data_IF_867474083803
#
_entry.id   IF_867474083803
#
_cell.length_a   1.000
_cell.length_b   1.000
_cell.length_c   1.000
_cell.angle_alpha   90.00
_cell.angle_beta   90.00
_cell.angle_gamma   90.00
#
_symmetry.space_group_name_H-M   'P 1'
#
loop_
_entity.id
_entity.type
_entity.pdbx_description
1 polymer ?
#
# COMPACT_ATOMS: atom_id res chain seq x y z
N UNK A 1 18.38 -8.03 -27.75
CA UNK A 1 18.42 -8.45 -26.36
C UNK A 1 17.17 -7.60 -25.85
N UNK A 2 16.78 -8.11 -24.93
CA UNK A 2 15.68 -7.54 -24.09
C UNK A 2 16.87 -6.62 -22.71
N UNK A 3 16.25 -5.24 -22.73
CA UNK A 3 16.99 -4.74 -21.29
C UNK A 3 16.20 -4.90 -20.03
N UNK A 4 16.63 -5.72 -19.33
CA UNK A 4 16.58 -6.53 -18.02
C UNK A 4 15.95 -4.77 -17.41
N UNK A 5 15.13 -4.05 -17.69
CA UNK A 5 15.01 -2.41 -16.80
C UNK A 5 15.12 -3.15 -15.48
N UNK A 6 16.35 -3.55 -14.33
CA UNK A 6 16.57 -2.88 -13.48
C UNK A 6 15.69 -2.29 -12.69
N UNK A 7 14.75 -2.92 -12.35
CA UNK A 7 13.48 -1.65 -10.99
C UNK A 7 14.62 -1.58 -9.90
N UNK A 8 15.57 -0.32 -10.40
CA UNK A 8 16.39 0.01 -9.05
C UNK A 8 15.09 0.92 -7.67
N UNK A 9 14.79 -0.83 -6.53
CA UNK A 9 14.13 -0.08 -5.60
C UNK A 9 14.98 0.78 -4.66
N UNK A 10 14.80 2.08 -5.45
CA UNK A 10 15.11 3.35 -4.22
C UNK A 10 14.69 3.19 -3.38
N UNK A 11 15.19 3.85 -2.51
CA UNK A 11 15.04 3.57 -1.03
C UNK A 11 13.43 4.65 -0.33
N UNK A 12 13.12 5.21 -1.30
CA UNK A 12 12.02 5.61 -1.21
C UNK A 12 10.65 5.14 -2.08
N UNK A 13 9.77 5.08 -1.33
CA UNK A 13 8.45 4.92 -2.68
C UNK A 13 8.11 5.93 -3.38
N UNK A 14 8.20 5.76 -5.03
CA UNK A 14 7.75 7.10 -6.14
C UNK A 14 5.93 7.46 -5.36
N UNK A 15 5.38 6.48 -4.75
CA UNK A 15 4.09 7.32 -4.16
C UNK A 15 4.57 7.92 -2.56
N UNK A 16 3.93 9.21 -2.82
CA UNK A 16 4.01 10.26 -1.82
C UNK A 16 3.58 9.19 -0.57
N UNK A 17 3.94 9.29 0.89
CA UNK A 17 3.36 8.59 1.68
C UNK A 17 2.00 9.33 2.25
N UNK A 18 1.81 10.62 2.23
CA UNK A 18 0.27 11.45 2.34
C UNK A 18 -0.83 10.47 1.57
N UNK A 19 -0.41 9.99 0.60
CA UNK A 19 -1.42 9.23 -0.30
C UNK A 19 -1.60 7.88 0.35
N UNK A 20 -0.31 6.66 1.09
CA UNK A 20 -0.66 5.79 1.32
C UNK A 20 -1.60 5.84 2.83
N UNK A 21 -0.92 6.68 3.08
CA UNK A 21 -1.97 7.11 4.93
C UNK A 21 -3.29 7.62 5.06
N UNK A 22 -4.09 8.40 3.79
CA UNK A 22 -5.05 8.96 3.57
C UNK A 22 -5.62 7.43 3.26
N UNK A 23 -5.11 6.99 2.46
CA UNK A 23 -5.64 5.27 1.89
C UNK A 23 -6.17 4.66 3.33
N UNK A 24 -4.96 4.36 4.07
CA UNK A 24 -5.20 3.42 5.03
C UNK A 24 -6.17 3.94 6.30
N UNK A 25 -6.34 5.55 6.28
CA UNK A 25 -7.23 5.65 7.40
C UNK A 25 -8.78 6.10 6.70
N UNK A 26 -9.02 6.03 5.44
CA UNK A 26 -10.30 5.52 4.45
C UNK A 26 -10.50 4.02 5.02
N UNK A 27 -9.65 3.29 4.81
CA UNK A 27 -9.92 1.85 4.87
C UNK A 27 -10.69 1.33 6.13
N UNK A 28 -9.62 2.08 7.19
CA UNK A 28 -9.71 1.72 8.66
C UNK A 28 -11.34 2.36 9.11
N UNK A 29 -11.74 3.46 8.69
CA UNK A 29 -12.94 3.94 9.03
C UNK A 29 -14.07 3.51 8.08
N UNK A 30 -13.97 3.13 7.27
CA UNK A 30 -14.67 2.38 6.53
C UNK A 30 -15.49 1.08 7.09
N UNK A 31 -14.14 0.62 7.60
CA UNK A 31 -14.31 -1.02 8.07
C UNK A 31 -14.99 -1.00 9.32
N UNK A 32 -14.41 0.27 10.18
CA UNK A 32 -14.91 0.63 11.57
C UNK A 32 -16.83 0.36 11.56
N UNK A 33 -17.21 1.48 9.82
CA UNK A 33 -17.99 2.01 10.05
C UNK A 33 -19.55 0.75 9.56
N UNK A 34 -18.18 -0.61 9.39
CA UNK A 34 -19.13 -1.71 8.43
C UNK A 34 -19.45 -1.37 7.14
N UNK A 35 -18.92 -0.46 6.46
CA UNK A 35 -19.18 -0.15 5.14
C UNK A 35 -18.17 -0.82 4.23
N UNK A 36 -18.59 -0.67 3.21
CA UNK A 36 -18.34 -0.87 1.84
C UNK A 36 -16.99 -0.35 1.66
N UNK A 37 -15.68 -0.95 1.83
CA UNK A 37 -14.13 -0.26 1.63
C UNK A 37 -13.70 0.27 0.87
N UNK A 38 -14.18 -0.31 -0.51
CA UNK A 38 -13.29 -0.25 -2.34
C UNK A 38 -14.00 1.14 -2.45
N UNK A 39 -14.99 1.28 -2.15
CA UNK A 39 -15.57 2.91 -2.49
C UNK A 39 -15.00 3.87 -2.22
N UNK A 40 -14.43 3.82 -0.80
CA UNK A 40 -14.02 4.63 0.13
C UNK A 40 -12.20 5.64 -0.17
N UNK A 41 -11.54 3.76 -0.95
CA UNK A 41 -10.49 3.73 -0.93
C UNK A 41 -10.42 4.53 -2.60
N UNK A 42 -11.22 4.13 -3.52
CA UNK A 42 -11.60 4.36 -4.75
C UNK A 42 -12.04 6.11 -4.70
N UNK A 43 -12.80 6.73 -4.02
CA UNK A 43 -12.47 8.30 -3.75
C UNK A 43 -11.63 8.91 -3.53
N UNK A 44 -10.41 8.18 -2.50
CA UNK A 44 -8.95 8.53 -2.16
C UNK A 44 -8.40 8.92 -3.10
N UNK A 45 -8.15 7.41 -4.04
CA UNK A 45 -7.47 6.77 -4.66
C UNK A 45 -7.79 8.06 -6.45
N UNK A 46 -8.66 8.54 -6.54
CA UNK A 46 -9.28 8.80 -7.90
C UNK A 46 -9.06 10.54 -8.41
N UNK A 47 -8.78 10.69 -6.83
CA UNK A 47 -7.96 12.49 -7.04
C UNK A 47 -6.67 12.33 -7.98
N UNK A 48 -6.18 11.09 -7.13
CA UNK A 48 -4.99 10.93 -7.99
C UNK A 48 -4.16 9.94 -9.06
N UNK A 49 -5.60 10.02 -9.57
CA UNK A 49 -5.52 8.87 -10.83
C UNK A 49 -5.00 7.78 -10.75
N UNK A 50 -5.16 7.14 -9.71
CA UNK A 50 -4.59 5.77 -9.09
C UNK A 50 -5.61 4.34 -8.49
N UNK A 51 -7.05 4.71 -9.25
CA UNK A 51 -8.01 3.89 -9.31
C UNK A 51 -7.56 2.62 -9.35
N UNK A 52 -6.75 2.33 -10.15
CA UNK A 52 -6.26 1.16 -10.68
C UNK A 52 -5.84 0.10 -9.14
N UNK A 53 -5.27 0.82 -8.34
CA UNK A 53 -4.85 0.58 -7.01
C UNK A 53 -5.77 -0.29 -5.45
N UNK A 54 -7.25 -0.02 -5.82
CA UNK A 54 -7.88 0.01 -4.92
C UNK A 54 -8.30 -1.58 -4.71
N UNK A 55 -7.93 -1.96 -5.30
CA UNK A 55 -8.01 -3.75 -5.07
C UNK A 55 -6.82 -4.19 -4.53
N UNK A 56 -5.86 -3.57 -4.60
CA UNK A 56 -4.26 -3.69 -4.67
C UNK A 56 -4.25 -3.57 -2.53
N UNK A 57 -4.72 -2.11 -2.38
CA UNK A 57 -4.57 -1.48 -0.87
C UNK A 57 -5.71 -2.46 -0.42
N UNK A 58 -7.07 -2.80 -0.79
CA UNK A 58 -7.66 -3.75 0.34
C UNK A 58 -7.02 -5.23 0.44
N UNK A 59 -6.62 -5.69 -0.38
CA UNK A 59 -5.88 -6.77 -0.04
C UNK A 59 -4.66 -7.04 1.06
N UNK A 60 -4.09 -5.67 0.45
CA UNK A 60 -2.95 -5.60 1.49
C UNK A 60 -3.40 -5.73 3.05
N UNK A 61 -3.99 -4.81 3.06
CA UNK A 61 -4.92 -3.96 4.12
C UNK A 61 -5.57 -5.22 5.23
N UNK A 62 -6.20 -5.97 4.27
CA UNK A 62 -6.46 -7.56 4.58
C UNK A 62 -5.68 -8.52 5.15
N UNK A 63 -4.53 -8.71 4.27
CA UNK A 63 -3.80 -9.67 4.38
C UNK A 63 -2.60 -9.01 6.33
N UNK A 64 -2.33 -7.79 6.15
CA UNK A 64 -1.74 -7.32 7.44
C UNK A 64 -2.41 -7.30 8.51
N UNK A 65 -4.15 -7.26 8.69
CA UNK A 65 -4.63 -7.60 10.20
C UNK A 65 -5.16 -9.34 10.28
N UNK A 66 -4.67 -9.81 9.17
CA UNK A 66 -4.83 -11.30 9.02
C UNK A 66 -3.05 -11.83 9.45
N UNK A 67 -2.05 -11.37 9.24
CA UNK A 67 -0.72 -11.54 9.70
C UNK A 67 -0.50 -11.18 10.95
N UNK A 68 -1.18 -9.87 11.79
CA UNK A 68 -1.08 -9.29 12.62
C UNK A 68 -1.79 -10.09 13.78
N UNK A 69 -2.92 -10.83 13.26
CA UNK A 69 -4.21 -11.19 14.12
C UNK A 69 -4.75 -10.33 15.01
N UNK A 70 -5.00 -9.06 14.76
CA UNK A 70 -5.80 -8.00 14.78
C UNK A 70 -5.98 -6.76 13.78
N UNK A 71 -6.59 -5.75 14.49
CA UNK A 71 -7.11 -5.14 14.06
C UNK A 71 -5.78 -3.75 13.49
N UNK A 72 -5.45 -3.15 12.62
CA UNK A 72 -5.19 -2.21 11.95
C UNK A 72 -5.53 -1.03 12.74
N UNK A 73 -4.52 -0.07 13.40
CA UNK A 73 -5.33 1.01 14.06
C UNK A 73 -4.78 2.35 13.10
N UNK A 74 -5.12 3.09 12.94
CA UNK A 74 -5.26 4.26 12.30
C UNK A 74 -4.93 5.55 12.92
N UNK A 75 -3.89 5.95 12.36
CA UNK A 75 -3.55 7.97 13.44
C UNK A 75 -4.83 8.60 13.26
N UNK A 76 -4.88 9.37 14.41
CA UNK A 76 -5.87 10.42 14.99
C UNK A 76 -4.90 11.78 15.06
N UNK A 77 -5.74 13.02 14.06
CA UNK A 77 -5.71 14.53 14.31
C UNK A 77 -4.15 14.78 13.97
N UNK A 78 -3.71 14.13 12.73
CA UNK A 78 -2.66 14.43 12.13
C UNK A 78 -1.11 14.01 12.49
N UNK A 79 -1.28 13.05 13.33
CA UNK A 79 -0.59 12.02 14.10
C UNK A 79 -0.52 10.49 13.55
N UNK A 80 0.59 10.27 13.27
CA UNK A 80 1.10 9.02 12.65
C UNK A 80 0.73 7.67 14.10
N UNK A 81 -0.25 6.53 13.50
CA UNK A 81 -0.02 5.30 14.59
C UNK A 81 0.70 4.54 14.25
N UNK A 82 1.20 3.63 15.38
CA UNK A 82 2.39 2.91 15.34
C UNK A 82 2.21 2.14 14.02
N UNK A 83 1.04 1.50 13.53
CA UNK A 83 1.03 0.45 12.55
C UNK A 83 1.45 1.07 11.49
N UNK A 84 0.66 2.82 11.14
CA UNK A 84 0.98 3.47 9.67
C UNK A 84 2.42 3.75 9.49
N UNK A 85 3.25 3.94 10.67
CA UNK A 85 4.57 3.89 10.48
C UNK A 85 5.08 2.72 10.21
N UNK A 86 4.43 1.45 10.70
CA UNK A 86 5.28 0.37 10.50
C UNK A 86 4.76 -0.20 8.89
N UNK A 87 3.22 0.12 8.43
CA UNK A 87 2.81 -0.04 7.22
C UNK A 87 4.14 0.60 6.09
N UNK A 88 4.40 1.41 6.38
CA UNK A 88 5.22 3.19 4.99
C UNK A 88 6.51 1.72 5.48
N UNK A 89 7.42 1.47 6.57
CA UNK A 89 8.58 1.05 6.63
C UNK A 89 8.43 -0.75 6.00
N UNK A 90 7.81 -0.92 6.15
CA UNK A 90 6.87 -2.49 5.68
C UNK A 90 7.15 -2.24 4.20
N UNK A 91 6.67 -1.05 3.09
CA UNK A 91 6.97 -1.13 1.85
C UNK A 91 7.92 -0.88 1.55
N UNK A 92 8.68 -0.17 2.19
CA UNK A 92 9.85 0.58 1.99
C UNK A 92 11.05 -0.87 1.77
N UNK A 93 11.18 -1.85 3.22
CA UNK A 93 11.91 -2.39 3.00
C UNK A 93 11.03 -3.92 3.73
N UNK A 94 10.06 -4.38 2.55
CA UNK A 94 9.59 -5.64 2.70
C UNK A 94 9.95 -6.98 3.68
N UNK A 95 11.21 -7.22 3.51
CA UNK A 95 12.00 -8.28 4.26
C UNK A 95 12.34 -7.87 5.70
N UNK A 96 11.68 -6.51 6.30
CA UNK A 96 11.90 -6.64 7.63
C UNK A 96 10.43 -6.75 8.01
N UNK A 97 9.40 -6.90 7.54
CA UNK A 97 8.30 -7.04 8.12
C UNK A 97 7.72 -7.83 9.32
N UNK A 98 8.75 -9.06 9.73
CA UNK A 98 9.12 -10.03 10.43
C UNK A 98 9.42 -9.35 11.75
N UNK A 99 9.81 -7.71 12.12
CA UNK A 99 10.21 -7.14 13.08
C UNK A 99 8.87 -6.57 13.41
N UNK A 100 8.12 -6.09 12.79
CA UNK A 100 6.85 -4.97 13.18
C UNK A 100 5.36 -6.11 13.27
N UNK A 101 5.49 -7.46 12.83
CA UNK A 101 4.56 -8.05 12.80
C UNK A 101 5.18 -9.45 13.64
N UNK A 102 4.51 -10.17 14.51
CA UNK A 102 4.81 -11.27 15.25
C UNK A 102 4.07 -12.47 14.55
N UNK A 103 4.49 -12.78 13.45
CA UNK A 103 3.77 -13.54 12.58
C UNK A 103 4.40 -14.74 12.62
N UNK A 104 3.73 -15.67 11.71
CA UNK A 104 4.40 -17.09 11.50
C UNK A 104 4.76 -17.72 10.64
N UNK A 105 5.91 -17.94 10.59
CA UNK A 105 6.78 -17.87 9.15
C UNK A 105 5.92 -17.88 8.06
N UNK A 106 4.90 -18.72 7.92
CA UNK A 106 4.29 -18.58 6.29
C UNK A 106 3.12 -17.53 6.42
N UNK A 107 3.06 -16.68 7.03
CA UNK A 107 2.12 -15.51 7.50
C UNK A 107 3.31 -14.43 6.95
N UNK A 108 4.25 -14.25 7.36
CA UNK A 108 5.30 -13.47 7.23
C UNK A 108 5.87 -13.57 5.36
N UNK A 109 5.68 -15.34 4.67
CA UNK A 109 6.47 -15.13 3.14
C UNK A 109 4.92 -14.35 2.33
N UNK A 110 3.23 -14.94 2.84
CA UNK A 110 2.40 -14.47 2.22
C UNK A 110 2.56 -12.63 1.88
N UNK A 111 2.77 -12.33 3.11
CA UNK A 111 3.25 -10.59 3.44
C UNK A 111 4.09 -9.95 2.54
N UNK A 112 4.88 -10.51 2.71
CA UNK A 112 6.04 -10.17 2.11
C UNK A 112 5.85 -10.57 0.78
N UNK A 113 5.35 -11.59 -0.23
CA UNK A 113 4.76 -11.41 -1.58
C UNK A 113 3.72 -10.34 -1.76
N UNK A 114 2.83 -10.03 -1.16
CA UNK A 114 1.88 -8.69 -1.01
C UNK A 114 2.42 -7.27 -1.14
N UNK A 115 3.81 -7.27 -0.13
CA UNK A 115 4.30 -5.84 0.11
C UNK A 115 4.70 -5.63 -1.37
N UNK A 116 5.99 -6.25 -1.75
CA UNK A 116 6.33 -6.27 -3.03
C UNK A 116 5.68 -6.29 -4.52
N UNK A 117 4.75 -7.38 -4.40
CA UNK A 117 3.74 -6.89 -5.43
C UNK A 117 2.48 -5.48 -5.35
N UNK A 118 2.54 -5.14 -4.62
CA UNK A 118 1.77 -4.21 -4.20
C UNK A 118 2.69 -2.41 -4.85
N UNK A 119 4.16 -2.67 -3.96
CA UNK A 119 4.87 -1.55 -4.61
C UNK A 119 5.00 -1.91 -6.11
N UNK A 120 5.11 -2.77 -6.53
CA UNK A 120 5.12 -2.92 -7.89
C UNK A 120 4.60 -2.15 -8.41
N UNK A 121 2.99 -2.99 -8.28
CA UNK A 121 1.84 -1.90 -8.90
C UNK A 121 1.99 -0.37 -8.28
N UNK A 122 2.11 -0.04 -7.02
CA UNK A 122 2.37 1.51 -7.44
C UNK A 122 3.40 2.12 -8.00
N UNK A 123 4.49 1.47 -8.24
CA UNK A 123 5.82 1.82 -9.05
C UNK A 123 4.76 2.30 -10.53
N UNK A 124 4.44 0.98 -10.79
CA UNK A 124 3.65 1.41 -12.27
C UNK A 124 2.74 1.96 -12.52
N UNK A 125 1.98 2.32 -11.85
CA UNK A 125 0.73 3.33 -11.77
C UNK A 125 1.24 4.70 -12.09
N UNK A 126 2.33 5.06 -11.26
CA UNK A 126 3.24 6.22 -10.88
C UNK A 126 3.65 6.24 -12.15
N UNK A 127 4.25 5.67 -12.80
CA UNK A 127 5.13 5.71 -14.06
C UNK A 127 4.03 5.64 -15.12
N UNK A 128 3.21 5.00 -15.12
CA UNK A 128 1.89 4.90 -16.12
C UNK A 128 1.46 6.19 -16.38
N UNK A 129 1.04 7.21 -15.21
CA UNK A 129 0.47 8.23 -15.00
C UNK A 129 1.97 9.52 -15.35
N UNK A 130 3.21 9.22 -15.71
CA UNK A 130 3.70 9.84 -15.82
C UNK A 130 4.40 9.85 -17.77
N UNK A 131 4.05 8.92 -17.43
CA UNK A 131 3.98 8.09 -19.23
C UNK A 131 3.16 8.37 -19.90
N UNK A 132 2.09 8.45 -19.64
CA UNK A 132 0.39 8.85 -20.61
C UNK A 132 0.50 10.26 -20.79
N UNK A 133 1.37 11.15 -20.68
CA UNK A 133 1.69 12.75 -21.86
C UNK A 133 2.82 12.73 -22.99
N UNK A 134 2.57 10.98 -23.29
CA UNK A 134 3.07 10.65 -24.79
C UNK A 134 2.09 10.78 -25.77
N UNK A 135 0.98 10.22 -25.22
CA UNK A 135 0.09 10.09 -26.96
C UNK A 135 -1.27 10.96 -26.77
N UNK A 136 -0.86 12.36 -26.91
CA UNK A 136 -1.61 13.52 -27.73
C UNK A 136 -0.87 13.71 -28.78
N UNK A 137 -1.35 12.97 -30.23
CA UNK A 137 -1.63 13.53 -31.39
C UNK A 137 -1.40 12.50 -32.04
#
# INVERSE_FOLDING_TARGET
>A
MAEAHAVRFDEALDMPEGIILDVMRCWRDAKDHGEAVQPYIYQTLARHRLEILVPVFDSLMTLCEAAMKRSIVAGEDGDRSGDETALIDMLVAPEDARIYIGCTQEDCILLNCALRSTRLMMEQAVAGISTGRSQQY
#
